data_IF_947852809805
#
_entry.id   IF_947852809805
#
_cell.length_a   1.000
_cell.length_b   1.000
_cell.length_c   1.000
_cell.angle_alpha   90.00
_cell.angle_beta   90.00
_cell.angle_gamma   90.00
#
_symmetry.space_group_name_H-M   'P 1'
#
loop_
_entity.id
_entity.type
_entity.pdbx_description
1 polymer ?
#
# COMPACT_ATOMS: atom_id res chain seq x y z
N UNK A 1 -4.47 4.36 -34.56
CA UNK A 1 -3.62 4.51 -33.41
C UNK A 1 -2.47 4.97 -33.58
N UNK A 2 -1.49 6.04 -32.87
CA UNK A 2 -0.32 7.13 -33.24
C UNK A 2 0.57 5.94 -32.51
N UNK A 3 1.54 5.72 -33.18
CA UNK A 3 3.33 5.43 -32.62
C UNK A 3 3.89 6.04 -31.95
N UNK A 4 3.97 6.29 -31.00
CA UNK A 4 5.13 6.56 -30.06
C UNK A 4 6.39 5.66 -30.01
N UNK A 5 7.62 6.23 -30.95
CA UNK A 5 9.22 5.48 -30.44
C UNK A 5 9.74 6.53 -29.01
N UNK A 6 10.66 5.38 -28.24
CA UNK A 6 11.25 5.78 -26.90
C UNK A 6 12.51 5.15 -27.49
N UNK A 7 13.64 6.11 -26.94
CA UNK A 7 15.09 5.40 -26.76
C UNK A 7 15.28 5.91 -25.48
N UNK A 8 15.35 4.82 -24.76
CA UNK A 8 15.92 4.83 -23.51
C UNK A 8 17.40 4.70 -23.10
N UNK A 9 17.78 5.69 -22.24
CA UNK A 9 19.14 4.99 -22.31
C UNK A 9 19.33 3.47 -21.43
N UNK A 10 20.84 2.59 -21.59
CA UNK A 10 21.27 1.53 -21.83
C UNK A 10 20.38 1.21 -19.87
N UNK A 11 20.88 1.80 -18.89
CA UNK A 11 20.41 1.29 -17.56
C UNK A 11 18.82 0.86 -17.83
N UNK A 12 18.00 2.07 -18.39
CA UNK A 12 16.72 1.85 -18.03
C UNK A 12 16.02 0.95 -18.66
N UNK A 13 16.97 0.46 -20.44
CA UNK A 13 16.14 -0.34 -20.69
C UNK A 13 16.63 -1.88 -19.81
N UNK A 14 17.54 -2.04 -19.23
CA UNK A 14 17.52 -2.98 -18.51
C UNK A 14 16.67 -3.44 -17.19
N UNK A 15 16.60 -2.44 -17.15
CA UNK A 15 15.49 -2.45 -15.82
C UNK A 15 14.28 -2.81 -16.24
N UNK A 16 13.87 -2.06 -17.27
CA UNK A 16 12.53 -2.25 -18.05
C UNK A 16 12.40 -3.80 -18.27
N UNK A 17 13.37 -4.61 -19.58
CA UNK A 17 13.32 -5.62 -19.16
C UNK A 17 13.78 -6.58 -18.41
N UNK A 18 13.98 -6.66 -17.13
CA UNK A 18 14.19 -7.84 -16.10
C UNK A 18 12.45 -7.55 -15.28
N UNK A 19 12.27 -6.29 -14.82
CA UNK A 19 10.93 -6.18 -14.46
C UNK A 19 10.32 -7.00 -15.24
N UNK A 20 9.51 -6.66 -16.70
CA UNK A 20 9.07 -7.35 -17.73
C UNK A 20 9.09 -8.59 -18.09
N UNK A 21 10.38 -9.39 -17.59
CA UNK A 21 10.20 -10.92 -17.21
C UNK A 21 9.62 -11.27 -16.48
N UNK A 22 9.81 -10.61 -15.33
CA UNK A 22 10.04 -11.18 -13.68
C UNK A 22 8.51 -10.52 -13.79
N UNK A 23 7.23 -10.00 -14.44
CA UNK A 23 5.66 -9.98 -14.55
C UNK A 23 5.54 -10.75 -15.57
N UNK A 24 6.37 -11.04 -16.33
CA UNK A 24 5.54 -12.19 -17.69
C UNK A 24 4.63 -10.85 -18.78
N UNK A 25 5.25 -9.68 -18.91
CA UNK A 25 4.76 -8.78 -19.95
C UNK A 25 5.41 -8.15 -20.35
N UNK A 26 5.03 -8.14 -21.78
CA UNK A 26 6.20 -7.28 -22.70
C UNK A 26 6.32 -5.89 -22.35
N UNK A 27 7.60 -5.77 -23.08
CA UNK A 27 8.17 -4.53 -22.50
C UNK A 27 7.03 -3.35 -23.29
N UNK A 28 6.66 -3.40 -24.30
CA UNK A 28 5.34 -2.12 -24.53
C UNK A 28 4.18 -2.24 -23.74
N UNK A 29 3.67 -3.12 -23.29
CA UNK A 29 2.59 -3.08 -21.87
C UNK A 29 3.20 -2.45 -20.80
N UNK A 30 4.34 -3.01 -20.16
CA UNK A 30 4.88 -2.80 -19.59
C UNK A 30 5.00 -1.05 -19.33
N UNK A 31 5.67 -0.84 -20.08
CA UNK A 31 6.11 0.85 -20.73
C UNK A 31 4.90 1.66 -20.65
N UNK A 32 3.40 0.97 -20.87
CA UNK A 32 2.14 1.85 -21.40
C UNK A 32 1.54 1.86 -19.76
N UNK A 33 1.92 0.59 -19.15
CA UNK A 33 1.45 0.65 -17.92
C UNK A 33 1.95 1.14 -16.77
N UNK A 34 2.96 1.78 -16.64
CA UNK A 34 4.16 2.64 -15.88
C UNK A 34 3.75 4.02 -16.25
N UNK A 35 3.46 4.31 -17.63
CA UNK A 35 3.07 5.81 -18.02
C UNK A 35 2.14 6.13 -17.59
N UNK A 36 1.19 5.27 -17.85
CA UNK A 36 -0.76 5.57 -17.05
C UNK A 36 -0.51 5.62 -16.23
N UNK A 37 0.25 4.31 -15.28
CA UNK A 37 0.46 5.20 -13.60
C UNK A 37 0.77 6.52 -13.47
N UNK A 38 2.08 6.91 -13.80
CA UNK A 38 2.62 7.77 -14.08
C UNK A 38 1.73 9.29 -14.31
N UNK A 39 0.90 8.86 -15.42
CA UNK A 39 0.15 10.30 -15.65
C UNK A 39 -0.94 10.19 -15.03
N UNK A 40 -1.63 8.80 -14.18
CA UNK A 40 -2.69 9.00 -13.36
C UNK A 40 -3.84 8.17 -14.34
N UNK A 41 -3.60 8.03 -15.77
CA UNK A 41 -4.28 7.54 -16.81
C UNK A 41 -4.70 6.28 -16.69
N UNK A 42 -3.93 5.06 -15.31
CA UNK A 42 -4.29 3.94 -15.29
C UNK A 42 -5.71 3.85 -14.87
N UNK A 43 -6.67 3.22 -16.20
CA UNK A 43 -7.37 2.36 -15.99
C UNK A 43 -7.65 1.02 -15.46
N UNK A 44 -8.20 1.14 -14.06
CA UNK A 44 -7.78 -0.64 -13.62
C UNK A 44 -7.99 -1.60 -13.94
N UNK A 45 -7.24 -2.20 -14.55
CA UNK A 45 -7.68 -3.79 -15.15
C UNK A 45 -7.74 -4.43 -14.22
N UNK A 46 -9.14 -4.79 -14.40
CA UNK A 46 -10.13 -5.89 -14.08
C UNK A 46 -9.85 -6.77 -12.35
N UNK A 47 -8.73 -5.71 -11.58
CA UNK A 47 -8.74 -6.35 -10.52
C UNK A 47 -9.08 -5.10 -9.38
N UNK A 48 -10.13 -4.18 -9.20
CA UNK A 48 -10.49 -3.14 -8.60
C UNK A 48 -11.19 -4.20 -7.38
N UNK A 49 -10.86 -4.60 -6.80
CA UNK A 49 -10.90 -5.20 -5.42
C UNK A 49 -11.90 -3.44 -4.85
N UNK A 50 -13.06 -3.76 -4.53
CA UNK A 50 -14.06 -2.64 -4.22
C UNK A 50 -13.23 -2.11 -2.97
N UNK A 51 -13.59 -0.93 -2.42
CA UNK A 51 -13.13 -0.46 -1.20
C UNK A 51 -13.24 -0.93 -0.06
N UNK A 52 -14.49 -1.50 0.19
CA UNK A 52 -14.69 -2.87 1.11
C UNK A 52 -14.26 -4.04 1.39
N UNK A 53 -13.77 -4.62 0.33
CA UNK A 53 -13.15 -5.65 -0.07
C UNK A 53 -11.97 -5.46 0.67
N UNK A 54 -11.17 -4.63 -0.25
CA UNK A 54 -9.60 -4.05 0.28
C UNK A 54 -9.78 -3.66 1.95
N UNK A 55 -10.57 -3.31 2.59
CA UNK A 55 -10.69 -2.95 3.91
C UNK A 55 -10.68 -4.38 4.34
N UNK A 56 -11.87 -5.35 4.36
CA UNK A 56 -11.49 -7.02 4.66
C UNK A 56 -10.39 -7.57 4.75
N UNK A 57 -9.69 -7.09 3.63
CA UNK A 57 -8.52 -7.56 3.49
C UNK A 57 -7.27 -7.28 4.19
N UNK A 58 -7.06 -6.14 3.93
CA UNK A 58 -6.33 -5.48 5.03
C UNK A 58 -6.41 -6.07 6.59
N UNK A 59 -7.96 -5.70 7.19
CA UNK A 59 -7.90 -5.98 8.54
C UNK A 59 -7.89 -7.80 8.45
N UNK A 60 -8.16 -8.59 7.88
CA UNK A 60 -7.40 -10.24 8.02
C UNK A 60 -5.69 -10.49 7.63
N UNK A 61 -5.40 -9.62 6.94
CA UNK A 61 -4.10 -9.39 6.93
C UNK A 61 -2.97 -9.02 8.14
N UNK A 62 -3.42 -7.84 8.88
CA UNK A 62 -3.75 -7.83 10.01
C UNK A 62 -3.96 -8.54 11.72
N UNK A 63 -4.53 -8.96 11.40
CA UNK A 63 -5.06 -10.02 12.47
C UNK A 63 -4.07 -11.08 12.37
N UNK A 64 -4.19 -11.49 11.13
CA UNK A 64 -2.77 -12.42 10.91
C UNK A 64 -1.32 -11.94 11.23
N UNK A 65 -0.77 -10.83 11.21
CA UNK A 65 0.50 -10.31 11.33
C UNK A 65 0.40 -10.20 13.11
N UNK A 66 -0.81 -9.93 14.01
CA UNK A 66 -0.62 -9.74 15.42
C UNK A 66 -0.96 -11.16 15.89
N UNK A 67 -1.28 -12.13 15.03
CA UNK A 67 -1.02 -13.55 15.95
C UNK A 67 0.18 -14.12 15.67
N UNK A 68 1.01 -13.43 14.79
CA UNK A 68 2.44 -14.53 14.34
C UNK A 68 3.69 -13.12 15.07
N UNK A 69 3.35 -12.36 15.73
CA UNK A 69 3.96 -11.35 16.59
C UNK A 69 3.90 -11.43 17.86
N UNK A 70 4.84 -11.02 18.65
CA UNK A 70 4.97 -11.11 20.32
C UNK A 70 4.55 -9.77 20.36
N UNK A 71 3.87 -9.59 22.00
CA UNK A 71 3.61 -8.17 23.06
C UNK A 71 4.90 -7.49 23.02
N UNK A 72 4.75 -6.33 22.89
CA UNK A 72 5.85 -5.34 22.33
C UNK A 72 5.78 -5.20 21.40
N UNK A 73 5.79 -5.68 20.00
CA UNK A 73 5.60 -5.26 18.95
C UNK A 73 5.36 -4.19 18.37
N UNK A 74 5.85 -3.52 17.53
CA UNK A 74 5.36 -1.73 16.97
C UNK A 74 5.47 -2.08 15.34
N UNK A 75 4.32 -1.67 15.02
CA UNK A 75 4.21 -1.98 13.63
C UNK A 75 3.41 -0.78 13.20
N UNK A 76 3.39 -1.03 11.61
CA UNK A 76 2.61 -0.19 10.85
C UNK A 76 1.63 -0.48 10.29
N UNK A 77 0.86 0.00 9.53
CA UNK A 77 -0.39 -0.37 7.95
C UNK A 77 0.77 -0.94 6.95
N UNK A 78 1.89 -0.25 6.79
CA UNK A 78 2.30 -0.63 5.49
C UNK A 78 2.98 -1.61 5.53
N UNK A 79 3.89 -2.05 6.94
CA UNK A 79 4.08 -3.55 7.37
C UNK A 79 3.83 -4.61 7.44
N UNK A 80 2.30 -4.30 8.16
CA UNK A 80 1.83 -5.39 7.98
C UNK A 80 0.65 -5.97 7.41
N UNK A 81 0.65 -5.10 5.88
CA UNK A 81 -0.26 -5.96 4.93
C UNK A 81 0.08 -5.15 3.72
N UNK A 82 0.17 -5.76 2.78
CA UNK A 82 0.72 -6.09 1.92
C UNK A 82 -0.45 -5.38 0.27
N UNK A 83 -1.59 -6.00 0.97
CA UNK A 83 -2.79 -5.06 0.50
C UNK A 83 -2.83 -3.97 0.82
N UNK A 84 -2.63 -2.94 1.77
CA UNK A 84 -2.60 -1.54 2.36
C UNK A 84 -1.34 -1.03 1.76
N UNK A 85 -0.04 -1.66 1.34
CA UNK A 85 1.29 -1.31 0.94
C UNK A 85 0.71 -1.12 -0.96
N UNK A 86 0.01 -1.88 -1.40
CA UNK A 86 -0.13 -1.90 -2.77
C UNK A 86 -1.32 -0.79 -2.87
N UNK A 87 -1.82 -0.33 -1.97
CA UNK A 87 -2.74 1.53 -1.96
C UNK A 87 -1.97 2.29 -2.82
N UNK A 88 -2.35 2.95 -3.99
CA UNK A 88 -1.22 3.83 -4.21
C UNK A 88 -1.41 4.90 -3.75
N UNK A 89 -0.33 5.21 -3.43
CA UNK A 89 0.01 6.39 -2.30
C UNK A 89 -1.14 8.03 -3.20
N UNK A 90 -0.79 7.73 -4.23
CA UNK A 90 -1.13 9.51 -4.97
C UNK A 90 -2.34 8.71 -6.29
N UNK A 91 -3.43 9.70 -5.70
CA UNK A 91 -4.73 9.49 -7.40
C UNK A 91 -4.59 10.78 -7.58
N UNK A 92 -4.86 11.05 -8.73
CA UNK A 92 -4.96 11.99 -9.65
C UNK A 92 -4.37 13.21 -9.21
N UNK A 93 -3.20 12.97 -8.52
CA UNK A 93 -1.87 14.28 -8.17
C UNK A 93 -2.56 14.89 -6.35
N UNK A 94 -3.20 13.77 -5.77
CA UNK A 94 -3.87 14.07 -4.31
C UNK A 94 -3.63 12.77 -3.64
N UNK A 95 -3.12 12.91 -2.67
CA UNK A 95 -2.99 11.68 -1.51
C UNK A 95 -4.11 10.63 -1.63
N UNK A 96 -3.75 9.61 -1.66
CA UNK A 96 -4.80 8.79 -2.09
C UNK A 96 -6.10 8.77 -0.82
N UNK A 97 -7.44 9.12 -1.26
CA UNK A 97 -8.43 9.17 0.00
C UNK A 97 -8.82 7.50 0.29
N UNK A 98 -8.31 6.93 -0.29
CA UNK A 98 -8.21 4.82 0.02
C UNK A 98 -7.50 4.20 1.36
N UNK A 99 -6.39 5.09 1.46
CA UNK A 99 -5.41 4.77 2.36
C UNK A 99 -5.73 5.67 3.38
N UNK A 100 -6.28 6.73 3.07
CA UNK A 100 -7.60 7.59 4.80
C UNK A 100 -8.17 6.94 4.79
N UNK A 101 -9.20 6.31 4.32
CA UNK A 101 -10.61 5.21 4.76
C UNK A 101 -10.15 4.34 5.42
N UNK A 102 -9.17 3.15 4.71
CA UNK A 102 -8.28 1.97 5.32
C UNK A 102 -7.92 2.60 6.85
N UNK A 103 -6.89 3.10 7.00
CA UNK A 103 -6.75 4.22 8.11
C UNK A 103 -8.03 4.09 9.30
N UNK A 104 -8.26 5.09 8.97
CA UNK A 104 -9.50 5.69 10.01
C UNK A 104 -10.37 4.57 10.47
N UNK A 105 -11.25 3.19 9.59
CA UNK A 105 -11.49 2.69 9.91
C UNK A 105 -10.85 1.30 10.52
N UNK A 106 -9.63 0.90 10.43
CA UNK A 106 -8.69 -0.02 11.31
C UNK A 106 -8.54 1.01 12.73
N UNK A 107 -8.37 2.26 12.80
CA UNK A 107 -7.92 2.76 13.94
C UNK A 107 -9.83 2.73 14.77
N UNK A 108 -10.59 2.76 13.84
CA UNK A 108 -12.05 2.45 14.77
C UNK A 108 -12.51 1.28 15.20
N UNK A 109 -11.89 -0.08 14.84
CA UNK A 109 -11.19 -1.21 14.69
C UNK A 109 -10.67 -1.41 16.87
N UNK A 110 -9.88 -0.34 16.53
CA UNK A 110 -8.78 -0.62 18.39
C UNK A 110 -9.59 -1.34 19.32
N UNK A 111 -8.83 -1.83 20.31
CA UNK A 111 -9.67 -1.83 21.75
C UNK A 111 -10.92 -2.59 21.62
N UNK A 112 -11.41 -3.41 20.16
CA UNK A 112 -12.19 -4.28 19.96
C UNK A 112 -11.85 -5.35 19.70
N UNK A 113 -12.77 -6.25 19.84
CA UNK A 113 -12.64 -7.58 19.71
C UNK A 113 -11.09 -8.20 19.04
N UNK A 114 -10.73 -8.88 18.13
CA UNK A 114 -9.67 -9.39 17.53
C UNK A 114 -8.49 -7.96 17.76
N UNK A 115 -8.36 -6.53 18.29
CA UNK A 115 -7.88 -5.74 18.23
C UNK A 115 -7.62 -5.30 19.68
N UNK A 116 -8.38 -6.07 20.75
CA UNK A 116 -7.96 -5.97 22.11
C UNK A 116 -6.96 -5.17 22.70
N UNK A 117 -5.73 -6.16 22.42
CA UNK A 117 -4.61 -5.86 22.70
C UNK A 117 -3.96 -4.84 21.50
N UNK A 118 -4.34 -3.77 20.83
CA UNK A 118 -3.64 -3.10 19.68
C UNK A 118 -3.56 -1.58 20.43
N UNK A 119 -2.98 -1.24 20.40
CA UNK A 119 -3.18 0.49 20.77
C UNK A 119 -2.19 1.56 20.24
N UNK A 120 -2.34 2.94 19.83
CA UNK A 120 -1.93 3.09 18.84
C UNK A 120 -0.52 4.15 19.60
N UNK A 121 1.09 3.80 19.46
CA UNK A 121 1.83 4.17 20.29
C UNK A 121 2.12 5.99 19.93
N UNK A 122 1.93 6.48 21.28
CA UNK A 122 2.16 7.93 21.34
C UNK A 122 3.34 8.60 21.71
N UNK A 123 3.38 10.03 20.98
CA UNK A 123 4.51 10.66 21.64
C UNK A 123 4.30 11.29 22.88
N UNK A 124 5.53 12.02 23.52
CA UNK A 124 5.25 12.53 25.04
C UNK A 124 4.25 13.85 24.86
N UNK A 125 4.21 14.57 23.99
CA UNK A 125 2.81 15.73 23.91
C UNK A 125 1.34 14.92 23.43
N UNK A 126 1.55 13.29 23.48
CA UNK A 126 -0.13 13.32 23.47
C UNK A 126 -0.74 12.91 22.00
N UNK A 127 0.35 13.31 20.76
CA UNK A 127 -0.03 12.84 19.21
C UNK A 127 0.29 11.33 18.88
N UNK A 128 -0.06 11.09 17.87
CA UNK A 128 0.24 9.66 17.61
C UNK A 128 1.98 9.50 16.83
N UNK A 129 2.72 8.86 17.39
CA UNK A 129 4.32 8.57 17.33
C UNK A 129 4.01 8.30 15.27
N UNK A 130 4.89 8.18 15.00
CA UNK A 130 4.77 8.34 13.58
C UNK A 130 6.13 6.92 13.07
N UNK A 131 6.07 6.39 12.14
CA UNK A 131 6.90 5.41 11.84
C UNK A 131 8.10 5.70 10.85
N UNK A 132 8.64 5.20 10.35
CA UNK A 132 9.69 5.43 9.65
C UNK A 132 9.49 5.72 8.02
N UNK A 133 8.03 5.12 7.94
CA UNK A 133 7.41 5.69 6.46
C UNK A 133 6.10 6.46 7.06
N UNK A 134 6.76 7.59 8.24
CA UNK A 134 5.68 8.45 8.24
C UNK A 134 4.18 8.23 8.35
N UNK A 135 4.05 6.71 8.23
CA UNK A 135 2.11 6.18 8.82
C UNK A 135 2.48 6.36 10.44
N UNK A 136 1.22 6.20 11.07
CA UNK A 136 0.76 5.96 12.55
C UNK A 136 1.35 4.63 13.02
N UNK A 137 2.27 4.70 14.46
CA UNK A 137 2.75 3.14 14.32
C UNK A 137 1.99 3.02 15.87
N UNK A 138 1.79 1.81 15.46
CA UNK A 138 0.76 0.80 16.44
C UNK A 138 1.75 -0.15 17.69
N UNK A 139 1.01 -0.49 18.47
CA UNK A 139 1.94 -1.53 19.12
C UNK A 139 0.98 -2.88 19.81
N UNK A 140 1.36 -3.83 19.89
CA UNK A 140 0.61 -4.79 20.52
C UNK A 140 0.67 -5.10 21.96
N UNK A 141 -0.18 -4.87 23.20
CA UNK A 141 -0.22 -4.94 24.26
C UNK A 141 0.14 -6.38 25.03
#
# INVERSE_FOLDING_TARGET
MERIQLYPPENLKNVIQKDAEVKGLSISQLTVDILMQHYGLAVPTENKKALPEIIDEVIEEVKVFIKENPAGTTFDLLTASETFKNIHMVSDGKPSTNRATVGKVFVSKLGKNEFKNVAIVRTQSGAAKKSVNRATLYEIL
#
